data_IF_212574926124
#
_entry.id   IF_212574926124
#
_cell.length_a   1.000
_cell.length_b   1.000
_cell.length_c   1.000
_cell.angle_alpha   90.00
_cell.angle_beta   90.00
_cell.angle_gamma   90.00
#
_symmetry.space_group_name_H-M   'P 1'
#
loop_
_entity.id
_entity.type
_entity.pdbx_description
1 polymer ?
#
# COMPACT_ATOMS: atom_id res chain seq x y z
N UNK A 1 24.25 -3.10 49.07
CA UNK A 1 23.53 -2.59 49.40
C UNK A 1 23.07 -1.29 48.88
N UNK A 2 23.87 -1.01 47.96
CA UNK A 2 23.64 0.00 46.61
C UNK A 2 23.07 -0.13 45.65
N UNK A 3 22.81 -0.82 45.27
CA UNK A 3 22.82 -2.14 43.66
C UNK A 3 21.30 -1.30 43.87
N UNK A 4 20.91 -1.86 44.99
CA UNK A 4 18.87 -1.76 45.09
C UNK A 4 18.14 -0.33 44.70
N UNK A 5 18.99 0.70 45.21
CA UNK A 5 18.58 1.91 44.72
C UNK A 5 18.42 2.30 43.46
N UNK A 6 18.86 1.40 42.65
CA UNK A 6 19.37 2.01 41.04
C UNK A 6 18.16 0.75 40.53
N UNK A 7 18.08 -0.49 40.74
CA UNK A 7 17.90 -1.50 40.47
C UNK A 7 16.22 -1.27 40.77
N UNK A 8 15.42 -0.84 41.79
CA UNK A 8 14.55 -0.80 41.97
C UNK A 8 13.50 0.31 41.05
N UNK A 9 13.68 1.34 40.83
CA UNK A 9 13.37 2.39 39.88
C UNK A 9 13.45 1.53 38.79
N UNK A 10 14.84 1.53 38.14
CA UNK A 10 14.88 0.60 36.80
C UNK A 10 13.96 -0.74 36.33
N UNK A 11 13.43 -1.90 37.45
CA UNK A 11 12.44 -2.69 36.98
C UNK A 11 11.36 -2.28 37.08
N UNK A 12 10.97 -1.40 37.90
CA UNK A 12 9.25 -0.56 37.34
C UNK A 12 9.54 -0.15 35.83
N UNK A 13 10.37 1.06 35.87
CA UNK A 13 10.68 1.19 34.16
C UNK A 13 10.58 0.42 33.19
N UNK A 14 11.02 -0.64 33.12
CA UNK A 14 11.38 -1.68 32.43
C UNK A 14 9.79 -2.56 32.34
N UNK A 15 9.45 -2.48 33.42
CA UNK A 15 7.39 -3.61 33.55
C UNK A 15 6.50 -2.63 33.05
N UNK A 16 6.68 -0.96 33.15
CA UNK A 16 5.91 -0.42 32.33
C UNK A 16 6.38 0.28 30.32
N UNK A 17 7.87 0.39 30.48
CA UNK A 17 8.10 1.09 29.22
C UNK A 17 8.25 -0.47 27.79
N UNK A 18 8.90 -1.39 28.71
CA UNK A 18 8.69 -2.92 27.41
C UNK A 18 7.62 -3.08 26.79
N UNK A 19 6.07 -3.31 28.14
CA UNK A 19 5.18 -3.43 27.10
C UNK A 19 4.63 -2.45 26.30
N UNK A 20 4.39 -1.07 26.48
CA UNK A 20 4.23 0.44 25.79
C UNK A 20 5.04 -0.11 24.82
N UNK A 21 6.03 -0.32 24.50
CA UNK A 21 7.21 -0.58 23.76
C UNK A 21 6.63 -1.58 22.59
N UNK A 22 6.73 -2.96 23.26
CA UNK A 22 5.93 -4.10 22.99
C UNK A 22 4.80 -3.68 21.97
N UNK A 23 3.67 -3.13 22.62
CA UNK A 23 2.68 -2.65 21.73
C UNK A 23 2.81 -1.66 20.59
N UNK A 24 3.89 -1.03 20.76
CA UNK A 24 4.02 0.28 20.25
C UNK A 24 4.41 -0.19 18.70
N UNK A 25 5.58 -1.25 19.16
CA UNK A 25 6.23 -2.13 17.50
C UNK A 25 5.39 -3.04 17.14
N UNK A 26 4.73 -3.49 17.89
CA UNK A 26 3.61 -4.91 17.55
C UNK A 26 2.53 -3.71 16.75
N UNK A 27 1.46 -2.72 16.89
CA UNK A 27 0.78 -2.08 16.36
C UNK A 27 1.16 -1.59 15.26
N UNK A 28 2.55 -1.17 15.20
CA UNK A 28 3.04 -0.24 13.96
C UNK A 28 3.12 -1.65 12.91
N UNK A 29 3.55 -2.62 13.70
CA UNK A 29 3.72 -3.78 12.56
C UNK A 29 2.32 -4.62 12.28
N UNK A 30 1.44 -4.23 12.61
CA UNK A 30 -0.19 -4.46 12.09
C UNK A 30 -0.31 -3.49 11.46
N UNK A 31 -0.54 -2.68 11.18
CA UNK A 31 -0.75 -1.19 10.43
C UNK A 31 0.01 -1.59 9.19
N UNK A 32 1.34 -2.46 9.44
CA UNK A 32 2.00 -2.08 7.95
C UNK A 32 2.11 -3.88 7.61
N UNK A 33 1.12 -4.61 8.50
CA UNK A 33 0.85 -5.95 7.90
C UNK A 33 -0.67 -6.85 7.95
N UNK A 34 -1.73 -5.88 8.32
CA UNK A 34 -2.94 -5.86 8.29
C UNK A 34 -2.80 -5.85 5.83
N UNK A 35 -2.41 -6.84 5.95
CA UNK A 35 -2.66 -7.11 3.93
C UNK A 35 -4.24 -6.26 3.15
N UNK A 36 -4.15 -5.74 2.47
CA UNK A 36 -5.23 -4.96 1.55
C UNK A 36 -6.08 -6.15 2.30
N UNK A 37 -7.51 -5.03 3.05
CA UNK A 37 -8.59 -5.26 3.16
C UNK A 37 -9.57 -6.23 2.60
N UNK A 38 -10.51 -6.72 2.40
CA UNK A 38 -11.58 -7.34 1.87
C UNK A 38 -11.79 -6.21 0.93
N UNK A 39 -12.48 -4.83 0.65
CA UNK A 39 -12.70 -4.16 0.26
C UNK A 39 -11.44 -3.48 -0.58
N UNK A 40 -10.52 -3.08 -0.36
CA UNK A 40 -9.15 -2.72 -1.06
C UNK A 40 -9.16 -4.01 -2.05
N UNK A 41 -9.06 -5.20 -1.69
CA UNK A 41 -9.41 -5.91 -2.68
C UNK A 41 -10.11 -5.84 -3.92
N UNK A 42 -11.20 -5.93 -3.59
CA UNK A 42 -12.49 -5.61 -4.69
C UNK A 42 -12.41 -4.16 -4.84
N UNK A 43 -11.91 -3.38 -4.73
CA UNK A 43 -11.53 -1.75 -5.41
C UNK A 43 -10.45 -2.00 -6.19
N UNK A 44 -9.10 -2.37 -6.15
CA UNK A 44 -8.23 -2.94 -7.04
C UNK A 44 -9.18 -4.52 -8.23
N UNK A 45 -9.45 -4.99 -7.83
CA UNK A 45 -9.88 -6.05 -8.70
C UNK A 45 -11.28 -4.58 -9.91
N UNK A 46 -11.74 -4.20 -9.57
CA UNK A 46 -12.90 -2.98 -10.07
C UNK A 46 -11.73 -1.87 -10.90
N UNK A 47 -10.79 -1.92 -10.35
CA UNK A 47 -10.01 -0.95 -11.21
C UNK A 47 -8.70 -1.89 -12.09
N UNK A 48 -8.61 -2.62 -12.36
CA UNK A 48 -7.79 -3.38 -12.99
C UNK A 48 -9.18 -4.25 -14.27
N UNK A 49 -10.16 -4.62 -13.83
CA UNK A 49 -11.34 -4.64 -15.12
C UNK A 49 -12.10 -3.39 -15.98
N UNK A 50 -11.64 -2.25 -15.40
CA UNK A 50 -11.91 -0.68 -15.97
C UNK A 50 -10.20 -0.75 -16.96
N UNK A 51 -9.30 -0.91 -16.08
CA UNK A 51 -8.10 -0.82 -17.02
C UNK A 51 -8.02 -1.57 -18.31
N UNK A 52 -8.73 -2.83 -18.29
CA UNK A 52 -8.48 -3.97 -19.49
C UNK A 52 -9.52 -3.58 -20.53
N UNK A 53 -10.92 -3.00 -19.91
CA UNK A 53 -11.82 -2.37 -20.45
C UNK A 53 -11.51 -0.81 -21.44
N UNK A 54 -10.55 0.11 -21.06
CA UNK A 54 -9.75 0.85 -21.47
C UNK A 54 -8.84 0.17 -22.35
N UNK A 55 -8.57 -0.01 -22.01
CA UNK A 55 -7.19 -0.93 -23.04
C UNK A 55 -8.22 -1.08 -24.31
N UNK A 56 -8.66 -2.46 -24.32
CA UNK A 56 -9.41 -2.49 -25.47
C UNK A 56 -10.43 -1.19 -26.22
N UNK A 57 -11.01 -0.66 -25.62
CA UNK A 57 -11.20 0.44 -26.34
C UNK A 57 -10.03 1.44 -27.07
N UNK A 58 -8.91 1.39 -26.46
CA UNK A 58 -7.43 2.20 -26.93
C UNK A 58 -7.47 1.70 -28.37
N UNK A 59 -7.25 0.48 -28.32
CA UNK A 59 -6.83 -0.64 -29.39
C UNK A 59 -7.76 -0.57 -30.28
N UNK A 60 -9.05 -0.26 -29.75
CA UNK A 60 -10.23 -0.17 -30.88
C UNK A 60 -10.23 1.32 -32.05
N UNK A 61 -9.78 2.48 -30.99
CA UNK A 61 -10.05 3.98 -31.31
C UNK A 61 -9.18 4.18 -32.35
N UNK A 62 -7.50 3.26 -31.67
CA UNK A 62 -6.25 3.23 -32.78
C UNK A 62 -6.97 2.57 -34.11
N UNK A 63 -7.38 1.35 -34.33
CA UNK A 63 -8.24 1.20 -35.13
C UNK A 63 -8.57 1.85 -36.66
N UNK A 64 -9.69 2.40 -35.59
CA UNK A 64 -11.01 3.37 -36.30
C UNK A 64 -9.92 4.54 -37.21
N UNK A 65 -8.75 4.93 -36.08
CA UNK A 65 -7.80 6.21 -36.29
C UNK A 65 -6.89 5.94 -37.50
N UNK A 66 -6.57 4.56 -36.89
CA UNK A 66 -5.66 3.96 -38.52
C UNK A 66 -6.13 3.96 -39.73
N UNK A 67 -7.99 3.77 -39.60
CA UNK A 67 -8.37 3.77 -40.90
C UNK A 67 -8.97 4.97 -41.74
N UNK A 68 -9.42 5.88 -40.72
CA UNK A 68 -9.79 7.22 -41.07
C UNK A 68 -7.96 8.08 -41.40
N UNK A 69 -7.41 8.22 -40.70
CA UNK A 69 -6.30 8.69 -40.93
C UNK A 69 -4.95 8.14 -40.83
N UNK A 70 -4.08 7.38 -42.05
CA UNK A 70 -3.60 6.73 -41.97
C UNK A 70 -2.29 7.24 -41.86
N UNK A 71 -1.74 8.97 -41.66
CA UNK A 71 -0.48 9.21 -41.17
C UNK A 71 -0.50 9.69 -40.07
N UNK A 72 -1.67 9.91 -39.36
CA UNK A 72 -1.64 10.52 -37.21
C UNK A 72 -0.65 9.86 -37.02
N UNK A 73 0.10 9.01 -37.12
CA UNK A 73 1.38 8.49 -36.48
C UNK A 73 2.62 9.44 -36.45
N UNK A 74 2.83 10.21 -37.55
CA UNK A 74 3.76 10.58 -38.44
C UNK A 74 3.68 11.95 -37.76
N UNK A 75 2.84 12.64 -37.76
CA UNK A 75 2.34 14.12 -36.95
C UNK A 75 3.15 14.21 -35.70
N UNK A 76 3.63 13.43 -34.95
CA UNK A 76 4.00 13.54 -33.56
C UNK A 76 5.07 12.80 -33.05
N UNK A 77 5.75 12.67 -34.32
CA UNK A 77 7.75 12.50 -34.32
C UNK A 77 8.09 14.04 -34.61
#
# INVERSE_FOLDING_TARGET
>A
MSSFLIAGPLMVFLIFVAPLWLFLHYRGKRNAGTGLTQEDNQRIQSLSEQAEKLQSRVVTLERILDAESPNWRSSYD
#
